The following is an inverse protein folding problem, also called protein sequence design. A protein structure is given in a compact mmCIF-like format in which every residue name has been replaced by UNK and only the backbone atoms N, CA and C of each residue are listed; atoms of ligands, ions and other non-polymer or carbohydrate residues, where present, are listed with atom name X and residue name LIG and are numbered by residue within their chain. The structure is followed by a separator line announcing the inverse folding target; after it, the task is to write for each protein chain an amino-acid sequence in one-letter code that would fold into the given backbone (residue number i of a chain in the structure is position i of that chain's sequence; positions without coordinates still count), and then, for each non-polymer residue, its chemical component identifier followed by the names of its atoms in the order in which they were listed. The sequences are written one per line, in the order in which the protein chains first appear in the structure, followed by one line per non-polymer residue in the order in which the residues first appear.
data_IF_003600092930
#
_entry.id   IF_003600092930
#
_cell.length_a   1.000
_cell.length_b   1.000
_cell.length_c   1.000
_cell.angle_alpha   90.00
_cell.angle_beta   90.00
_cell.angle_gamma   90.00
#
_symmetry.space_group_name_H-M   'P 1'
#
loop_
_entity.id
_entity.type
_entity.pdbx_description
1 polymer ?
#
# COMPACT_ATOMS: atom_id res chain seq x y z
N UNK A 1 9.31 9.35 -8.17
CA UNK A 1 8.10 8.99 -8.85
C UNK A 1 7.11 10.30 -8.60
N UNK A 2 6.69 10.35 -6.95
CA UNK A 2 5.62 11.39 -6.98
C UNK A 2 5.87 12.88 -7.69
N UNK A 3 7.26 13.37 -7.70
CA UNK A 3 7.96 14.18 -8.06
C UNK A 3 7.56 14.47 -9.25
N UNK A 4 7.97 13.47 -10.83
CA UNK A 4 7.82 12.99 -11.68
C UNK A 4 6.69 13.15 -12.45
N UNK A 5 5.88 12.94 -11.94
CA UNK A 5 4.18 12.79 -12.42
C UNK A 5 3.52 13.88 -11.99
N UNK A 6 3.80 14.60 -10.74
CA UNK A 6 3.41 16.27 -10.32
C UNK A 6 1.72 15.91 -9.72
N UNK A 7 1.00 16.84 -8.93
CA UNK A 7 0.11 16.35 -8.27
C UNK A 7 -1.03 16.07 -8.60
N UNK A 8 -1.59 15.82 -10.40
CA UNK A 8 -2.56 15.15 -10.65
C UNK A 8 -2.65 14.06 -11.25
N UNK A 9 -1.23 13.20 -10.95
CA UNK A 9 -1.92 11.80 -11.61
C UNK A 9 -1.77 10.93 -10.42
N UNK A 10 -2.43 10.37 -10.59
CA UNK A 10 -2.71 9.44 -9.51
C UNK A 10 -1.50 7.92 -9.51
N UNK A 11 -0.93 7.71 -8.37
CA UNK A 11 -0.32 6.48 -8.59
C UNK A 11 -0.68 5.70 -7.45
N UNK A 12 -0.88 4.18 -7.93
CA UNK A 12 -1.00 3.41 -7.58
C UNK A 12 0.36 2.34 -7.17
N UNK A 13 0.52 1.46 -5.34
CA UNK A 13 1.63 0.45 -5.25
C UNK A 13 1.12 -0.61 -4.86
N UNK A 14 1.61 -1.38 -5.73
CA UNK A 14 1.02 -3.13 -5.54
C UNK A 14 2.57 -3.36 -4.70
N UNK A 15 2.27 -4.64 -3.17
CA UNK A 15 3.30 -4.82 -2.58
C UNK A 15 3.40 -6.40 -2.52
N UNK A 16 2.84 -6.97 -3.83
CA UNK A 16 2.82 -8.34 -4.32
C UNK A 16 2.62 -9.33 -3.11
N UNK A 17 1.51 -8.94 -2.14
CA UNK A 17 1.37 -9.62 -1.09
C UNK A 17 2.82 -10.12 -0.16
N UNK A 18 3.78 -9.32 -0.66
CA UNK A 18 5.36 -9.95 0.14
C UNK A 18 5.48 -9.94 1.42
N UNK A 19 4.61 -9.27 1.77
CA UNK A 19 5.04 -8.49 3.53
C UNK A 19 3.90 -9.16 4.37
N UNK A 20 4.32 -9.79 5.52
CA UNK A 20 3.60 -9.86 7.01
C UNK A 20 2.33 -8.85 7.38
N UNK A 21 1.25 -8.75 7.34
CA UNK A 21 1.02 -7.50 8.42
C UNK A 21 1.60 -7.00 8.56
N UNK A 22 2.08 -7.02 9.56
CA UNK A 22 3.11 -6.56 10.89
C UNK A 22 3.96 -5.83 10.08
N UNK A 23 4.62 -6.32 9.36
CA UNK A 23 5.78 -4.93 8.02
C UNK A 23 4.47 -4.60 7.16
N UNK A 24 4.10 -4.71 6.52
CA UNK A 24 3.32 -3.67 5.82
C UNK A 24 2.20 -2.56 6.49
N UNK A 25 1.89 -2.63 7.32
CA UNK A 25 1.11 -1.45 7.85
C UNK A 25 2.17 -0.55 7.96
N UNK A 26 2.93 -0.77 8.74
CA UNK A 26 4.25 0.73 8.45
C UNK A 26 4.96 0.78 7.48
N UNK A 27 4.73 -0.03 6.75
CA UNK A 27 5.03 0.53 4.90
C UNK A 27 3.95 1.68 4.25
N UNK A 28 2.71 1.21 4.45
CA UNK A 28 1.65 1.82 3.99
C UNK A 28 1.69 3.01 5.11
N UNK A 29 1.74 3.33 5.85
CA UNK A 29 1.81 4.57 6.76
C UNK A 29 3.02 5.57 6.37
N UNK A 30 3.92 4.80 5.76
CA UNK A 30 5.52 5.83 5.45
C UNK A 30 4.86 6.40 3.85
N UNK A 31 3.88 5.74 3.39
CA UNK A 31 3.07 6.28 1.93
C UNK A 31 2.50 6.84 1.50
N UNK A 32 1.33 7.26 2.98
CA UNK A 32 0.75 8.28 2.89
C UNK A 32 1.30 9.28 2.77
N UNK A 33 2.13 10.05 3.36
CA UNK A 33 2.39 11.55 2.34
C UNK A 33 2.49 11.63 1.25
N UNK A 34 2.55 10.79 0.53
CA UNK A 34 2.82 10.53 -1.32
C UNK A 34 1.46 10.53 -1.65
N UNK A 35 0.26 10.45 -1.20
CA UNK A 35 -1.40 10.13 -1.76
C UNK A 35 -1.22 9.33 -2.34
N UNK A 36 -0.98 7.82 -2.23
CA UNK A 36 -1.10 6.89 -2.99
C UNK A 36 -3.41 6.79 -3.90
N UNK A 37 -3.15 6.65 -4.30
CA UNK A 37 -4.88 6.38 -4.74
C UNK A 37 -5.18 4.92 -3.84
N UNK A 38 -4.25 3.78 -4.22
CA UNK A 38 -4.21 2.65 -3.68
C UNK A 38 -3.35 1.78 -3.06
N UNK A 39 -3.44 1.21 -2.56
CA UNK A 39 -2.27 0.17 -2.17
C UNK A 39 -2.63 -1.71 -2.70
N UNK A 40 -2.40 -2.02 -3.78
CA UNK A 40 -2.63 -3.29 -3.85
C UNK A 40 -1.67 -4.69 -3.34
N UNK A 41 -2.72 -5.52 -3.09
CA UNK A 41 -1.69 -6.68 -2.51
C UNK A 41 -0.87 -6.18 -1.03
N UNK A 42 -1.45 -5.51 0.49
CA UNK A 42 -0.91 -5.38 0.96
C UNK A 42 -0.08 -6.25 1.64
N UNK A 43 -1.30 -7.40 1.82
CA UNK A 43 -0.54 -8.65 2.78
C UNK A 43 -0.58 -9.65 1.94
N UNK A 44 -0.22 -10.65 2.04
CA UNK A 44 -0.32 -12.08 1.85
C UNK A 44 -1.85 -12.58 1.72
N UNK A 45 -2.24 -13.33 0.51
CA UNK A 45 -3.33 -13.53 0.27
C UNK A 45 -4.46 -14.33 0.84
N UNK A 46 -3.57 -15.23 1.84
CA UNK A 46 -4.32 -16.24 2.98
C UNK A 46 -4.39 -15.30 4.14
N UNK A 47 -3.84 -14.56 4.16
CA UNK A 47 -4.72 -13.42 5.69
C UNK A 47 -5.79 -12.41 5.75
N UNK A 48 -6.87 -13.39 4.88
CA UNK A 48 -7.59 -12.82 4.90
C UNK A 48 -8.57 -11.11 6.00
N UNK A 49 -9.01 -11.97 7.20
CA UNK A 49 -8.85 -11.33 7.93
C UNK A 49 -8.36 -10.07 8.15
N UNK A 50 -6.62 -9.96 8.24
CA UNK A 50 -5.82 -8.92 8.03
C UNK A 50 -5.84 -7.95 7.19
N UNK A 51 -6.24 -8.27 5.35
CA UNK A 51 -6.58 -7.99 4.42
C UNK A 51 -7.43 -6.55 4.61
N UNK A 52 -8.84 -7.31 5.63
CA UNK A 52 -9.82 -6.65 5.99
C UNK A 52 -9.69 -5.44 7.21
N UNK A 53 -8.73 -5.58 8.01
CA UNK A 53 -8.44 -4.52 9.09
C UNK A 53 -7.64 -3.27 8.59
N UNK A 54 -6.64 -4.10 7.35
CA UNK A 54 -5.54 -2.81 7.09
C UNK A 54 -6.53 -1.93 5.76
N UNK A 55 -7.76 -2.77 5.39
CA UNK A 55 -8.68 -2.01 4.03
C UNK A 55 -9.98 -1.01 4.58
#
# INVERSE_FOLDING_TARGET
MRDAVGPTIDIAVDLHGAFLPAVAVPIIKALEPLHPAWIEDPCQCESYDEMARIA
#
